data_IF_281260592434
#
_entry.id   IF_281260592434
#
_cell.length_a   1.000
_cell.length_b   1.000
_cell.length_c   1.000
_cell.angle_alpha   90.00
_cell.angle_beta   90.00
_cell.angle_gamma   90.00
#
_symmetry.space_group_name_H-M   'P 1'
#
loop_
_entity.id
_entity.type
_entity.pdbx_description
1 polymer ?
#
# COMPACT_ATOMS: atom_id res chain seq x y z
N UNK A 1 -0.39 -8.70 -3.61
CA UNK A 1 0.00 -7.99 -4.91
C UNK A 1 1.09 -7.75 -5.54
N UNK A 2 1.65 -7.70 -6.64
CA UNK A 2 2.39 -6.82 -7.16
C UNK A 2 2.08 -6.73 -8.68
N UNK A 3 1.62 -5.26 -8.82
CA UNK A 3 1.28 -4.88 -10.16
C UNK A 3 1.70 -4.50 -10.98
N UNK A 4 1.26 -5.09 -12.43
CA UNK A 4 2.39 -5.14 -13.80
C UNK A 4 2.93 -3.92 -13.46
N UNK A 5 4.49 -4.28 -14.45
CA UNK A 5 4.79 -2.59 -15.05
C UNK A 5 4.44 -1.32 -15.39
N UNK A 6 3.78 -2.06 -16.26
CA UNK A 6 2.18 -0.94 -17.14
C UNK A 6 0.93 -0.93 -16.11
N UNK A 7 0.82 -1.24 -14.67
CA UNK A 7 -0.36 -0.63 -14.42
C UNK A 7 -0.62 0.58 -13.84
N UNK A 8 -1.85 0.64 -14.27
CA UNK A 8 -2.06 1.72 -13.56
C UNK A 8 -2.03 2.48 -12.12
N UNK A 9 -1.29 3.64 -11.70
CA UNK A 9 -0.98 4.04 -10.20
C UNK A 9 -2.19 3.85 -9.03
N UNK A 10 -1.85 3.10 -8.16
CA UNK A 10 -2.80 3.35 -7.27
C UNK A 10 -3.22 4.51 -6.50
N UNK A 11 -2.27 5.15 -6.58
CA UNK A 11 -2.05 6.98 -5.76
C UNK A 11 -2.98 7.88 -6.94
N UNK A 12 -3.26 7.57 -7.91
CA UNK A 12 -3.96 8.61 -8.93
C UNK A 12 -5.17 8.78 -8.60
N UNK A 13 -5.53 9.61 -8.32
CA UNK A 13 -6.79 10.00 -7.66
C UNK A 13 -8.38 9.26 -8.84
N UNK A 14 -8.21 9.21 -9.39
CA UNK A 14 -9.10 8.49 -9.99
C UNK A 14 -9.10 7.18 -10.18
N UNK A 15 -7.93 6.34 -9.81
CA UNK A 15 -7.81 4.52 -9.80
C UNK A 15 -7.95 4.68 -7.69
N UNK A 16 -7.82 5.37 -7.19
CA UNK A 16 -7.68 5.40 -5.68
C UNK A 16 -9.41 5.34 -5.26
N UNK A 17 -10.37 6.29 -5.77
CA UNK A 17 -11.19 6.37 -5.79
C UNK A 17 -12.20 4.93 -5.90
N UNK A 18 -11.91 4.73 -7.07
CA UNK A 18 -12.75 2.99 -7.75
C UNK A 18 -12.43 2.35 -6.30
N UNK A 19 -10.96 2.01 -5.86
CA UNK A 19 -10.53 1.32 -4.89
C UNK A 19 -11.29 1.20 -3.12
N UNK A 20 -11.46 2.90 -3.20
CA UNK A 20 -11.81 3.36 -1.95
C UNK A 20 -13.25 2.00 -1.27
N UNK A 21 -14.08 2.40 -2.03
CA UNK A 21 -15.69 1.40 -1.32
C UNK A 21 -15.09 0.31 -0.68
N UNK A 22 -14.40 -0.31 -1.96
CA UNK A 22 -13.87 -1.91 -1.48
C UNK A 22 -12.72 -1.99 -0.43
N UNK A 23 -12.10 -1.33 -0.30
CA UNK A 23 -10.91 -1.03 1.07
C UNK A 23 -11.30 -0.40 2.31
N UNK A 24 -12.63 0.28 1.86
CA UNK A 24 -12.99 0.47 3.42
C UNK A 24 -13.30 -0.17 4.16
N UNK A 25 -14.39 -1.51 4.21
CA UNK A 25 -14.99 -2.56 4.59
C UNK A 25 -13.51 -2.91 5.08
N UNK A 26 -12.52 -3.43 4.87
CA UNK A 26 -11.52 -3.91 5.01
C UNK A 26 -10.35 -3.12 6.38
N UNK A 27 -10.79 -1.60 5.78
CA UNK A 27 -9.81 -0.24 6.83
C UNK A 27 -10.72 0.08 7.77
N UNK A 28 -11.79 -0.53 8.72
CA UNK A 28 -12.48 -0.12 9.62
C UNK A 28 -12.63 -0.99 10.65
N UNK A 29 -12.85 -0.20 11.73
CA UNK A 29 -12.15 -1.06 13.01
C UNK A 29 -13.57 -0.38 14.48
N UNK A 30 -13.62 -1.21 15.22
CA UNK A 30 -14.38 -0.82 16.18
C UNK A 30 -13.38 0.15 17.25
N UNK A 31 -12.19 -0.56 17.11
CA UNK A 31 -11.48 0.10 18.30
C UNK A 31 -10.93 1.53 17.94
N UNK A 32 -11.40 2.14 16.86
CA UNK A 32 -11.05 3.64 16.50
C UNK A 32 -10.92 3.67 15.33
N UNK A 33 -10.56 5.00 14.74
CA UNK A 33 -10.66 5.88 13.39
C UNK A 33 -9.41 5.34 12.35
N UNK A 34 -9.41 5.30 11.16
CA UNK A 34 -8.68 4.37 10.54
C UNK A 34 -7.86 6.02 10.19
N UNK A 35 -6.63 5.64 10.30
CA UNK A 35 -5.70 6.71 9.88
C UNK A 35 -4.82 5.90 8.03
N UNK A 36 -4.41 7.57 7.26
CA UNK A 36 -3.59 6.73 6.36
C UNK A 36 -2.11 8.01 7.21
N UNK A 37 -1.15 6.92 6.29
CA UNK A 37 0.72 7.66 6.33
C UNK A 37 0.96 7.18 4.88
N UNK A 38 1.67 8.65 4.23
CA UNK A 38 2.16 8.81 2.87
C UNK A 38 3.59 9.25 2.86
N UNK A 39 4.61 8.76 1.78
CA UNK A 39 5.86 9.26 1.60
C UNK A 39 5.55 9.96 0.57
N UNK A 40 6.08 10.81 0.26
CA UNK A 40 6.03 11.39 -0.49
C UNK A 40 7.55 12.56 -1.26
N UNK A 41 7.74 12.82 -2.68
CA UNK A 41 9.22 13.56 -2.54
C UNK A 41 8.26 14.96 -3.98
N UNK A 42 8.68 16.01 -3.59
CA UNK A 42 8.65 17.14 -4.55
C UNK A 42 9.92 17.44 -5.13
N UNK A 43 10.22 16.82 -6.64
CA UNK A 43 11.12 17.20 -7.39
C UNK A 43 11.45 18.58 -7.86
N UNK A 44 10.56 19.45 -7.75
CA UNK A 44 10.87 20.35 -7.79
C UNK A 44 12.07 21.21 -6.33
N UNK A 45 11.84 20.61 -5.33
CA UNK A 45 12.70 21.34 -4.42
C UNK A 45 14.00 20.58 -4.35
N UNK A 46 15.33 21.48 -4.23
CA UNK A 46 16.27 21.35 -4.14
C UNK A 46 17.13 22.09 -2.61
N UNK A 47 17.09 20.43 -2.19
CA UNK A 47 18.06 20.44 -0.83
C UNK A 47 18.21 19.11 0.42
N UNK A 48 18.52 18.87 0.97
CA UNK A 48 18.54 17.65 1.77
C UNK A 48 17.43 17.27 1.51
N UNK A 49 17.32 15.74 1.83
CA UNK A 49 15.62 14.74 1.08
C UNK A 49 14.57 15.37 2.41
N UNK A 50 15.10 15.47 3.69
CA UNK A 50 13.99 16.17 4.55
C UNK A 50 13.57 17.48 3.91
N UNK A 51 13.59 18.08 3.37
CA UNK A 51 13.25 19.26 2.58
C UNK A 51 12.33 19.08 1.54
N UNK A 52 12.31 18.12 0.90
CA UNK A 52 12.16 17.68 -0.64
C UNK A 52 11.00 16.84 0.13
N UNK A 53 10.67 16.38 1.45
CA UNK A 53 9.55 15.67 2.00
C UNK A 53 8.24 17.06 1.78
N UNK A 54 7.07 15.81 0.79
CA UNK A 54 5.47 16.11 0.85
C UNK A 54 4.93 15.39 2.30
N UNK A 55 4.84 16.80 3.48
CA UNK A 55 4.24 16.29 4.74
C UNK A 55 2.77 16.81 4.65
N UNK A 56 2.26 15.83 5.12
CA UNK A 56 0.34 15.85 5.60
C UNK A 56 -0.03 15.17 7.01
N UNK A 57 1.22 14.66 7.66
CA UNK A 57 0.56 14.25 9.19
C UNK A 57 0.04 13.12 8.53
N UNK A 58 -0.82 12.58 10.12
CA UNK A 58 -1.26 11.29 10.23
C UNK A 58 -2.75 11.84 9.66
N UNK A 59 -3.28 11.53 8.44
CA UNK A 59 -4.81 11.43 7.98
C UNK A 59 -5.51 10.47 8.03
N UNK A 60 -6.75 11.23 7.93
CA UNK A 60 -8.05 10.45 8.11
C UNK A 60 -8.20 9.40 7.07
N UNK A 61 -8.85 7.97 7.01
CA UNK A 61 -9.83 7.92 6.00
C UNK A 61 -11.14 8.53 5.75
N UNK A 62 -10.82 9.31 4.65
CA UNK A 62 -12.28 10.00 3.93
C UNK A 62 -11.82 10.82 3.06
N UNK A 63 -12.86 11.29 1.86
CA UNK A 63 -12.73 11.47 0.93
C UNK A 63 -11.64 13.01 1.05
N UNK A 64 -11.49 13.77 1.97
CA UNK A 64 -11.29 15.35 2.03
C UNK A 64 -9.67 14.90 2.20
N UNK A 65 -9.28 14.01 2.95
CA UNK A 65 -7.84 13.18 2.88
C UNK A 65 -7.29 12.63 1.87
N UNK A 66 -8.34 11.86 1.00
CA UNK A 66 -7.93 11.13 -0.37
C UNK A 66 -7.41 12.13 -0.54
N UNK A 67 -8.18 13.33 -1.70
CA UNK A 67 -8.01 14.55 -2.61
C UNK A 67 -6.35 15.29 -1.94
N UNK A 68 -6.56 14.85 -0.60
CA UNK A 68 -4.76 15.89 -0.40
C UNK A 68 -3.89 14.85 -0.60
N UNK A 69 -3.96 14.15 -0.58
CA UNK A 69 -2.43 12.86 -0.89
C UNK A 69 -2.03 12.29 -2.19
N UNK A 70 -3.48 11.76 -2.96
CA UNK A 70 -3.46 11.14 -4.19
C UNK A 70 -2.97 11.99 -5.10
N UNK A 71 -2.37 11.76 -6.36
CA UNK A 71 -1.81 12.29 -7.75
C UNK A 71 -3.15 13.04 -8.29
N UNK A 72 -3.31 14.10 -9.53
CA UNK A 72 -4.06 14.31 -10.38
C UNK A 72 -5.51 14.44 -9.37
N UNK A 73 -5.49 14.87 -8.13
CA UNK A 73 -7.09 15.33 -7.65
C UNK A 73 -7.30 16.75 -7.49
N UNK A 74 -8.67 16.91 -7.32
CA UNK A 74 -9.02 18.31 -7.52
C UNK A 74 -8.14 19.54 -6.90
N UNK A 75 -7.83 18.79 -5.61
CA UNK A 75 -6.62 19.63 -4.59
C UNK A 75 -5.27 19.44 -5.04
N UNK A 76 -4.91 18.26 -6.14
CA UNK A 76 -3.24 18.51 -5.72
C UNK A 76 -3.20 18.32 -7.43
N UNK A 77 -3.87 18.55 -8.84
CA UNK A 77 -3.25 18.57 -9.77
C UNK A 77 -2.51 19.07 -10.32
N UNK A 78 -2.44 20.41 -10.25
CA UNK A 78 -1.09 21.44 -10.54
C UNK A 78 0.09 20.67 -9.57
N UNK A 79 -0.44 20.67 -8.09
CA UNK A 79 1.25 20.26 -7.13
C UNK A 79 1.77 19.08 -7.66
N UNK A 80 0.87 17.55 -7.94
CA UNK A 80 1.31 16.52 -8.11
C UNK A 80 1.70 16.16 -9.14
N UNK A 81 2.15 16.92 -10.11
CA UNK A 81 3.05 16.94 -11.60
C UNK A 81 4.61 17.11 -10.85
N UNK A 82 4.87 17.30 -9.93
CA UNK A 82 6.23 17.29 -9.46
C UNK A 82 6.14 16.43 -8.26
N UNK A 83 5.84 15.97 -7.96
CA UNK A 83 5.58 14.65 -7.06
C UNK A 83 5.76 13.84 -7.18
N UNK A 84 6.78 12.20 -6.54
CA UNK A 84 7.24 11.66 -6.42
C UNK A 84 6.58 10.65 -5.27
N UNK A 85 5.78 9.70 -5.49
CA UNK A 85 5.07 8.99 -4.70
C UNK A 85 6.11 7.58 -4.44
N UNK A 86 6.28 7.22 -3.00
CA UNK A 86 6.78 6.08 -2.73
C UNK A 86 6.42 5.14 -1.97
N UNK A 87 5.22 5.68 -1.58
CA UNK A 87 4.61 4.29 -0.27
C UNK A 87 3.51 5.04 0.50
N UNK A 88 2.25 3.93 1.07
CA UNK A 88 1.54 4.45 1.47
C UNK A 88 0.89 3.44 2.61
N UNK A 89 0.42 3.56 3.40
CA UNK A 89 -0.20 2.99 4.87
C UNK A 89 -1.22 3.47 5.38
N UNK A 90 -2.56 2.74 5.25
CA UNK A 90 -3.43 2.64 5.94
C UNK A 90 -3.64 1.75 7.41
N UNK A 91 -4.19 2.04 8.20
CA UNK A 91 -3.97 1.26 9.74
C UNK A 91 -5.25 1.61 10.16
N UNK A 92 -6.03 0.56 10.72
CA UNK A 92 -7.55 0.22 11.35
C UNK A 92 -7.32 -0.35 11.96
N UNK A 93 -7.39 0.35 13.67
CA UNK A 93 -7.69 1.86 14.34
C UNK A 93 -5.99 2.67 13.53
N UNK A 94 -5.94 3.78 13.74
CA UNK A 94 -4.82 3.98 13.98
C UNK A 94 -3.55 3.65 14.93
N UNK A 95 -2.54 3.88 14.02
CA UNK A 95 -1.15 3.87 14.49
C UNK A 95 -0.88 3.83 16.67
N UNK A 96 -1.27 5.14 16.67
CA UNK A 96 -1.73 5.56 18.48
C UNK A 96 -2.84 4.53 18.95
N UNK A 97 -3.31 4.29 18.47
CA UNK A 97 -4.32 2.92 19.18
C UNK A 97 -3.92 1.42 19.03
N UNK A 98 -2.72 1.07 18.25
CA UNK A 98 -2.07 0.27 18.19
C UNK A 98 -1.23 -0.28 18.69
N UNK A 99 -0.48 0.39 20.07
CA UNK A 99 0.27 0.18 20.78
C UNK A 99 0.36 -0.78 21.33
N UNK A 100 -0.48 -1.81 21.97
CA UNK A 100 -1.10 -2.79 22.17
C UNK A 100 -1.11 -4.48 21.84
N UNK A 101 -1.56 -3.80 21.07
CA UNK A 101 -2.54 -4.69 19.89
C UNK A 101 -2.48 -4.49 18.41
N UNK A 102 -2.04 -5.03 17.19
CA UNK A 102 -1.76 -5.29 16.16
C UNK A 102 -3.50 -4.57 15.23
N UNK A 103 -3.07 -4.12 13.85
CA UNK A 103 -4.37 -3.16 13.77
C UNK A 103 -5.49 -4.34 13.21
N UNK A 104 -6.54 -4.21 13.06
CA UNK A 104 -7.99 -4.72 12.83
C UNK A 104 -7.77 -5.09 11.09
N UNK A 105 -7.35 -4.02 10.31
CA UNK A 105 -7.14 -3.71 9.23
C UNK A 105 -6.10 -3.22 8.76
N UNK A 106 -5.23 -3.46 7.74
CA UNK A 106 -3.69 -2.97 7.36
C UNK A 106 -3.81 -2.89 5.64
N UNK A 107 -3.18 -1.61 5.27
CA UNK A 107 -3.02 -1.53 3.74
C UNK A 107 -1.11 -0.94 3.79
N UNK A 108 -0.81 -1.73 2.64
CA UNK A 108 0.48 -0.93 2.55
C UNK A 108 0.56 -0.96 1.30
N UNK A 109 1.16 0.33 0.48
CA UNK A 109 1.60 0.61 -0.81
C UNK A 109 2.74 0.98 -1.01
N UNK A 110 3.84 0.15 -1.67
CA UNK A 110 5.06 0.76 -1.94
C UNK A 110 5.20 0.82 -3.47
N UNK A 111 5.35 2.04 -4.21
CA UNK A 111 6.07 2.15 -5.32
C UNK A 111 7.81 1.55 -5.23
N UNK A 112 7.28 0.29 -6.34
CA UNK A 112 8.74 -0.02 -6.49
C UNK A 112 10.15 0.78 -7.02
N UNK A 113 9.48 1.55 -8.02
CA UNK A 113 10.49 2.74 -8.87
C UNK A 113 11.70 3.65 -8.03
N UNK A 114 11.21 3.77 -6.59
CA UNK A 114 11.81 4.14 -6.01
C UNK A 114 13.45 4.27 -6.14
N UNK A 115 13.96 5.21 -6.56
CA UNK A 115 15.81 5.46 -6.24
C UNK A 115 16.31 5.48 -7.88
N UNK A 116 15.28 6.16 -9.04
CA UNK A 116 15.81 6.42 -10.28
C UNK A 116 16.14 5.02 -11.45
N UNK A 117 15.67 3.96 -10.51
CA UNK A 117 15.34 3.08 -11.73
C UNK A 117 14.51 3.28 -12.95
N UNK A 118 15.22 2.64 -14.36
CA UNK A 118 14.22 3.17 -15.31
C UNK A 118 13.30 2.21 -15.40
N UNK A 119 11.85 2.60 -15.68
CA UNK A 119 10.93 1.23 -15.51
C UNK A 119 10.83 0.38 -16.43
N UNK A 120 11.72 0.21 -17.12
CA UNK A 120 11.57 -0.78 -18.35
C UNK A 120 12.25 -2.09 -18.40
N UNK A 121 13.12 -1.99 -16.99
CA UNK A 121 14.08 -3.00 -16.12
C UNK A 121 13.28 -3.46 -15.22
N UNK A 122 11.77 -3.16 -15.09
CA UNK A 122 10.98 -3.23 -13.57
C UNK A 122 10.11 -4.41 -14.15
N UNK A 123 9.92 -5.86 -13.20
CA UNK A 123 8.94 -6.77 -13.76
C UNK A 123 7.94 -6.36 -12.65
N UNK A 124 7.99 -5.69 -12.19
CA UNK A 124 6.78 -5.34 -11.63
C UNK A 124 6.30 -3.69 -10.90
N UNK A 125 5.26 -2.98 -11.24
CA UNK A 125 5.90 -1.34 -11.21
C UNK A 125 5.61 -1.21 -9.52
N UNK A 126 4.82 -1.98 -8.45
CA UNK A 126 4.49 -1.47 -6.83
C UNK A 126 4.12 -2.56 -6.58
N UNK A 127 4.12 -2.72 -5.19
CA UNK A 127 3.52 -3.74 -4.75
C UNK A 127 2.24 -3.41 -3.76
N UNK A 128 1.49 -4.01 -3.42
CA UNK A 128 0.41 -3.90 -2.60
C UNK A 128 0.08 -5.36 -2.02
N UNK A 129 0.02 -4.48 -0.23
CA UNK A 129 -0.44 -5.66 1.01
C UNK A 129 -1.45 -5.17 1.18
N UNK A 130 -2.83 -6.57 1.79
CA UNK A 130 -3.29 -6.12 2.49
C UNK A 130 -3.34 -7.18 3.61
N UNK A 131 -3.99 -6.82 4.20
CA UNK A 131 -3.77 -7.82 5.82
C UNK A 131 -5.21 -7.44 6.80
N UNK A 132 -5.93 -8.49 7.43
CA UNK A 132 -7.23 -8.06 8.41
C UNK A 132 -6.66 -9.00 9.12
N UNK A 133 -7.24 -8.84 10.08
CA UNK A 133 -7.46 -9.53 11.36
C UNK A 133 -8.31 -10.59 11.50
N UNK A 134 -8.22 -11.79 11.61
CA UNK A 134 -9.02 -13.22 11.38
C UNK A 134 -10.00 -13.22 12.20
N UNK A 135 -10.30 -12.57 13.23
CA UNK A 135 -10.92 -12.57 14.77
C UNK A 135 -12.78 -11.91 14.34
N UNK A 136 -11.84 -11.22 13.44
CA UNK A 136 -13.31 -9.98 12.67
C UNK A 136 -14.15 -10.96 12.18
N UNK A 137 -15.66 -10.29 12.36
CA UNK A 137 -16.90 -11.27 11.85
C UNK A 137 -16.82 -10.97 10.34
N UNK A 138 -16.40 -10.13 9.94
CA UNK A 138 -16.29 -9.85 8.39
C UNK A 138 -15.21 -10.02 7.55
N UNK A 139 -13.92 -10.30 8.65
CA UNK A 139 -12.85 -10.31 7.70
C UNK A 139 -12.48 -11.01 6.19
N UNK A 140 -13.32 -12.52 6.00
CA UNK A 140 -12.82 -13.20 5.06
C UNK A 140 -13.59 -11.75 3.46
N UNK A 141 -14.97 -11.61 4.07
CA UNK A 141 -15.86 -10.82 3.19
C UNK A 141 -14.98 -9.80 2.85
N UNK A 142 -14.80 -8.94 4.07
CA UNK A 142 -13.67 -7.53 3.99
C UNK A 142 -13.12 -7.66 2.54
N UNK A 143 -11.94 -8.30 2.81
CA UNK A 143 -10.88 -8.72 2.00
C UNK A 143 -11.23 -9.60 0.93
N UNK A 144 -11.67 -10.44 0.75
CA UNK A 144 -12.17 -10.82 -0.86
C UNK A 144 -12.66 -9.58 -1.26
N UNK A 145 -13.88 -8.79 -1.24
CA UNK A 145 -13.94 -7.62 -1.97
C UNK A 145 -13.01 -6.88 -2.19
N UNK A 146 -12.08 -6.52 -0.86
CA UNK A 146 -10.60 -5.33 -1.29
C UNK A 146 -9.75 -6.60 -2.98
N UNK A 147 -9.61 -7.04 -2.71
CA UNK A 147 -8.84 -8.29 -3.80
C UNK A 147 -9.36 -8.23 -4.80
N UNK A 148 -11.37 -8.54 -4.76
CA UNK A 148 -11.85 -8.70 -6.46
C UNK A 148 -11.55 -7.13 -7.42
N UNK A 149 -11.79 -5.95 -6.10
CA UNK A 149 -11.90 -4.81 -6.47
C UNK A 149 -10.24 -4.67 -6.86
N UNK A 150 -9.23 -4.58 -6.38
CA UNK A 150 -7.67 -4.68 -7.19
C UNK A 150 -7.55 -5.57 -8.45
N UNK A 151 -7.79 -6.57 -8.01
CA UNK A 151 -7.91 -7.42 -9.31
C UNK A 151 -8.63 -6.81 -10.58
N UNK A 152 -9.67 -6.24 -10.91
CA UNK A 152 -10.78 -5.33 -11.66
C UNK A 152 -9.61 -4.49 -12.03
N UNK A 153 -9.42 -3.69 -11.11
CA UNK A 153 -8.89 -2.67 -11.56
C UNK A 153 -7.34 -2.16 -11.42
N UNK A 154 -6.70 -3.04 -11.24
CA UNK A 154 -4.94 -3.05 -11.12
C UNK A 154 -4.35 -4.39 -11.95
N UNK A 155 -3.92 -4.56 -13.00
CA UNK A 155 -3.29 -6.06 -13.33
C UNK A 155 -2.22 -6.06 -12.91
N UNK A 156 -1.70 -7.21 -12.50
CA UNK A 156 -0.63 -7.67 -11.53
C UNK A 156 -0.22 -8.76 -12.41
N UNK A 157 0.97 -9.36 -11.91
CA UNK A 157 1.77 -10.12 -12.35
C UNK A 157 2.05 -11.19 -10.93
N UNK A 158 1.66 -10.95 -9.94
CA UNK A 158 1.66 -11.97 -8.45
C UNK A 158 0.81 -11.69 -7.79
N UNK A 159 -0.48 -12.53 -7.24
CA UNK A 159 -1.09 -12.48 -6.51
C UNK A 159 -1.21 -13.33 -5.21
N UNK A 160 -0.79 -13.24 -4.21
CA UNK A 160 -0.43 -14.04 -3.11
C UNK A 160 -1.06 -13.82 -2.04
N UNK A 161 -1.82 -14.85 -1.45
CA UNK A 161 -2.29 -14.58 0.32
C UNK A 161 -1.44 -15.73 1.61
N UNK A 162 -1.26 -15.34 2.47
CA UNK A 162 -1.35 -16.17 3.11
C UNK A 162 -1.93 -16.27 4.61
N UNK A 163 -2.08 -17.17 5.59
CA UNK A 163 -2.27 -16.55 6.52
C UNK A 163 -1.33 -16.75 8.38
N UNK A 164 -0.96 -15.92 8.91
CA UNK A 164 0.35 -15.91 10.02
C UNK A 164 0.03 -14.86 10.91
N UNK A 165 0.39 -15.14 11.99
CA UNK A 165 0.82 -13.73 13.30
C UNK A 165 1.42 -12.69 12.63
N UNK A 166 0.68 -11.44 13.26
CA UNK A 166 0.80 -10.14 12.75
C UNK A 166 2.26 -9.63 13.17
N UNK A 167 2.75 -10.50 13.84
CA UNK A 167 4.23 -10.38 14.13
C UNK A 167 5.21 -11.47 14.29
N UNK A 168 6.34 -11.93 13.75
CA UNK A 168 6.83 -13.25 13.89
C UNK A 168 8.61 -12.34 14.27
N UNK A 169 9.02 -13.30 14.76
CA UNK A 169 10.39 -13.04 15.01
C UNK A 169 11.14 -11.74 14.50
N UNK A 170 11.06 -10.75 14.74
CA UNK A 170 12.27 -9.84 14.37
C UNK A 170 11.25 -8.69 13.35
N UNK A 171 9.81 -9.01 12.69
CA UNK A 171 8.93 -8.39 11.83
C UNK A 171 7.74 -8.21 12.30
N UNK A 172 7.18 -7.15 11.92
CA UNK A 172 6.00 -7.16 12.03
C UNK A 172 5.53 -6.84 10.87
N UNK A 173 4.12 -7.31 10.41
CA UNK A 173 3.39 -7.08 8.96
C UNK A 173 3.37 -5.37 8.67
N UNK A 174 3.03 -4.57 9.98
CA UNK A 174 3.19 -3.15 9.84
C UNK A 174 4.38 -2.38 9.44
N UNK A 175 5.84 -3.39 9.24
CA UNK A 175 6.70 -2.71 8.72
C UNK A 175 7.07 -2.69 7.65
N UNK A 176 5.85 -3.14 6.90
CA UNK A 176 5.69 -3.17 5.52
C UNK A 176 5.14 -2.09 5.37
N UNK A 177 4.84 -0.81 5.79
CA UNK A 177 4.58 0.61 5.57
C UNK A 177 5.98 1.00 4.84
N UNK A 178 7.21 0.41 5.70
CA UNK A 178 8.37 0.95 4.97
C UNK A 178 9.17 0.38 4.35
N UNK A 179 9.31 -1.34 4.23
CA UNK A 179 9.76 -2.12 2.95
C UNK A 179 8.96 -2.71 2.42
N UNK A 180 8.10 -2.87 2.37
CA UNK A 180 6.83 -3.32 1.27
C UNK A 180 6.42 -4.53 1.46
N UNK A 181 6.31 -5.20 0.55
CA UNK A 181 6.13 -6.91 1.01
C UNK A 181 7.54 -7.05 1.36
N UNK A 182 6.85 -8.17 1.95
CA UNK A 182 8.13 -9.14 2.67
C UNK A 182 8.89 -9.89 1.66
N UNK A 183 9.81 -8.81 0.92
CA UNK A 183 10.78 -9.77 0.12
C UNK A 183 11.65 -10.55 0.47
N UNK A 184 12.60 -11.78 0.23
CA UNK A 184 13.40 -11.76 0.69
C UNK A 184 14.93 -11.08 0.21
N UNK A 185 15.98 -11.03 0.82
CA UNK A 185 16.79 -10.46 0.26
C UNK A 185 17.65 -10.45 -1.28
N UNK A 186 17.70 -10.04 -2.48
CA UNK A 186 17.97 -9.85 -3.43
C UNK A 186 17.22 -9.14 -4.37
N UNK A 187 17.67 -9.42 -5.68
CA UNK A 187 17.24 -8.64 -7.11
C UNK A 187 15.77 -9.14 -7.07
N UNK A 188 14.78 -7.99 -5.88
CA UNK A 188 13.65 -7.86 -5.75
C UNK A 188 12.98 -7.57 -7.62
N UNK A 189 13.50 -6.70 -8.24
CA UNK A 189 12.51 -5.72 -8.97
C UNK A 189 13.13 -6.28 -10.71
N UNK A 190 14.04 -6.88 -10.78
CA UNK A 190 14.71 -7.63 -12.32
C UNK A 190 14.78 -9.25 -12.31
N UNK A 191 14.03 -9.88 -11.31
CA UNK A 191 13.43 -11.29 -11.45
C UNK A 191 12.30 -11.53 -11.51
N UNK A 192 11.84 -12.96 -12.04
CA UNK A 192 10.44 -13.06 -12.91
C UNK A 192 9.96 -12.96 -11.20
N UNK A 193 8.86 -12.35 -11.23
CA UNK A 193 7.99 -12.62 -9.93
C UNK A 193 7.48 -13.75 -9.57
N UNK A 194 7.23 -14.14 -8.43
CA UNK A 194 7.37 -15.43 -7.86
C UNK A 194 6.80 -15.87 -6.10
N UNK A 195 6.79 -16.96 -6.14
CA UNK A 195 6.71 -16.79 -4.42
C UNK A 195 8.04 -17.14 -3.64
N UNK A 196 8.85 -17.49 -4.70
CA UNK A 196 9.95 -18.03 -3.99
C UNK A 196 11.26 -16.50 -3.54
N UNK A 197 10.63 -15.48 -3.98
CA UNK A 197 11.16 -13.80 -3.54
C UNK A 197 10.19 -13.72 -2.41
N UNK A 198 9.01 -13.89 -2.00
CA UNK A 198 9.21 -13.62 -0.28
C UNK A 198 9.12 -14.63 0.94
N UNK A 199 9.62 -13.95 1.92
CA UNK A 199 9.51 -14.66 3.42
C UNK A 199 8.61 -15.47 3.58
N UNK A 200 8.61 -16.47 4.04
CA UNK A 200 7.56 -17.10 4.83
C UNK A 200 6.34 -18.19 3.63
N UNK A 201 5.40 -18.43 4.13
CA UNK A 201 4.74 -19.47 3.39
C UNK A 201 3.15 -18.73 2.59
N UNK A 202 3.64 -18.65 1.47
CA UNK A 202 2.77 -17.88 0.61
C UNK A 202 2.11 -18.81 -0.80
N UNK A 203 1.25 -18.53 -1.15
CA UNK A 203 0.18 -19.26 -2.12
C UNK A 203 -0.10 -18.05 -3.02
N UNK A 204 -0.05 -18.65 -4.03
CA UNK A 204 -1.04 -17.63 -4.80
C UNK A 204 -2.47 -18.38 -5.32
N UNK A 205 -3.64 -17.02 -5.31
CA UNK A 205 -4.92 -16.71 -5.17
C UNK A 205 -5.21 -16.50 -6.59
N UNK A 206 -6.08 -17.26 -7.07
CA UNK A 206 -7.01 -17.66 -7.67
C UNK A 206 -8.13 -16.81 -7.57
N UNK A 207 -8.73 -15.81 -8.46
CA UNK A 207 -9.80 -14.47 -8.05
C UNK A 207 -10.77 -14.98 -9.56
#
# INVERSE_FOLDING_TARGET
MLAAPDAPRIWEYAVWQRLVPALTPLLSSERGRTSVRMTQFDQTQTGSPNQTYVRFGQIGWNEKSHRRWTHASPDTEVLSRSWEFCGAAGWAPGPSKCSDCPPDGFLAVRNALDGGQASDDCRFAYSVLLAVAIDRPDATQSLNGAIAALDITIPHVLLVGTRRTWSEEGMSLTDCDTFGAPFKPGPQHTAAPSLDMLKGNWQVLTV
#
